data_IF_031231426772
#
_entry.id   IF_031231426772
#
_cell.length_a   1.000
_cell.length_b   1.000
_cell.length_c   1.000
_cell.angle_alpha   90.00
_cell.angle_beta   90.00
_cell.angle_gamma   90.00
#
_symmetry.space_group_name_H-M   'P 1'
#
loop_
_entity.id
_entity.type
_entity.pdbx_description
1 polymer ?
#
# COMPACT_ATOMS: atom_id res chain seq x y z
N UNK A 1 -52.70 31.91 0.15
CA UNK A 1 -52.55 33.12 -0.33
C UNK A 1 -51.05 33.34 -1.08
N UNK A 2 -51.20 33.59 -2.60
CA UNK A 2 -49.60 33.48 -3.37
C UNK A 2 -49.22 34.56 -3.50
N UNK A 3 -47.63 34.44 -3.00
CA UNK A 3 -47.45 35.40 -2.79
C UNK A 3 -47.05 35.85 -4.07
N UNK A 4 -47.04 37.42 -4.88
CA UNK A 4 -46.20 37.51 -6.11
C UNK A 4 -44.99 37.28 -6.53
N UNK A 5 -44.60 36.83 -7.43
CA UNK A 5 -43.37 36.30 -8.31
C UNK A 5 -42.21 37.12 -8.15
N UNK A 6 -42.47 38.20 -7.94
CA UNK A 6 -41.18 38.94 -7.42
C UNK A 6 -40.66 39.20 -6.08
N UNK A 7 -41.60 38.61 -5.36
CA UNK A 7 -41.21 38.45 -3.57
C UNK A 7 -40.49 36.84 -3.55
N UNK A 8 -41.20 36.08 -4.23
CA UNK A 8 -40.43 34.73 -4.59
C UNK A 8 -38.56 35.19 -5.29
N UNK A 9 -38.50 35.90 -5.96
CA UNK A 9 -37.60 35.91 -6.41
C UNK A 9 -36.56 36.20 -5.38
N UNK A 10 -36.83 37.50 -4.74
CA UNK A 10 -36.21 38.39 -4.28
C UNK A 10 -35.96 37.50 -2.56
N UNK A 11 -37.01 36.66 -2.64
CA UNK A 11 -36.33 35.63 -1.20
C UNK A 11 -35.79 34.73 -1.27
N UNK A 12 -35.85 34.12 -2.69
CA UNK A 12 -34.59 32.70 -3.08
C UNK A 12 -33.19 33.66 -3.40
N UNK A 13 -33.10 35.01 -3.80
CA UNK A 13 -31.54 35.80 -3.75
C UNK A 13 -31.39 36.48 -2.18
N UNK A 14 -31.85 36.10 -1.45
CA UNK A 14 -31.84 36.60 0.33
C UNK A 14 -31.12 35.13 0.85
N UNK A 15 -31.71 34.58 0.59
CA UNK A 15 -31.52 32.62 0.59
C UNK A 15 -30.30 32.56 0.68
N UNK A 16 -29.89 32.20 -0.93
CA UNK A 16 -29.01 32.36 -1.89
C UNK A 16 -27.73 33.28 -1.29
N UNK A 17 -27.58 34.09 -0.95
CA UNK A 17 -26.96 35.29 -0.50
C UNK A 17 -26.04 34.94 0.68
N UNK A 18 -27.10 34.12 2.07
CA UNK A 18 -27.07 33.95 3.16
C UNK A 18 -25.99 32.66 3.38
N UNK A 19 -26.57 31.79 2.33
CA UNK A 19 -25.69 30.65 1.89
C UNK A 19 -24.59 30.51 1.59
N UNK A 20 -24.09 31.20 0.78
CA UNK A 20 -23.07 31.81 0.72
C UNK A 20 -22.55 32.68 1.28
N UNK A 21 -22.51 33.25 1.84
CA UNK A 21 -22.20 34.09 3.11
C UNK A 21 -21.19 33.06 4.29
N UNK A 22 -22.61 32.27 4.40
CA UNK A 22 -22.09 30.85 5.55
C UNK A 22 -21.09 30.74 5.01
N UNK A 23 -21.06 29.57 3.94
CA UNK A 23 -20.03 28.70 3.41
C UNK A 23 -18.72 29.34 3.19
N UNK A 24 -18.55 30.30 2.75
CA UNK A 24 -17.37 31.18 3.02
C UNK A 24 -16.82 31.66 4.55
N UNK A 25 -18.05 32.07 5.48
CA UNK A 25 -17.57 31.87 6.91
C UNK A 25 -16.70 31.09 7.31
N UNK A 26 -18.05 29.81 7.16
CA UNK A 26 -17.11 28.44 7.29
C UNK A 26 -15.88 28.33 6.98
N UNK A 27 -15.38 28.56 5.53
CA UNK A 27 -13.97 28.19 4.58
C UNK A 27 -13.26 29.26 5.51
N UNK A 28 -13.58 30.38 5.67
CA UNK A 28 -12.23 31.07 6.64
C UNK A 28 -12.18 30.76 8.12
N UNK A 29 -13.09 30.18 8.91
CA UNK A 29 -13.05 29.73 10.21
C UNK A 29 -12.93 28.32 10.08
N UNK A 30 -12.58 27.78 9.13
CA UNK A 30 -11.64 26.15 9.22
C UNK A 30 -10.29 26.57 8.81
N UNK A 31 -9.50 27.51 8.02
CA UNK A 31 -8.39 28.24 7.60
C UNK A 31 -7.83 28.36 9.00
N UNK A 32 -8.85 29.50 9.73
CA UNK A 32 -8.03 30.45 11.03
C UNK A 32 -8.19 28.89 11.87
N UNK A 33 -9.11 28.28 11.90
CA UNK A 33 -8.72 26.87 13.45
C UNK A 33 -7.73 26.25 13.26
N UNK A 34 -7.47 26.02 11.97
CA UNK A 34 -6.01 24.78 11.41
C UNK A 34 -5.00 25.75 11.28
N UNK A 35 -4.87 26.78 11.15
CA UNK A 35 -3.29 27.46 11.23
C UNK A 35 -3.77 29.09 10.15
N UNK A 36 -3.27 29.80 10.74
CA UNK A 36 -3.37 31.30 9.97
C UNK A 36 -2.74 31.70 8.91
N UNK A 37 -1.76 30.30 8.39
CA UNK A 37 -0.85 30.37 7.61
C UNK A 37 -1.82 30.48 6.60
N UNK A 38 -3.08 29.43 6.34
CA UNK A 38 -3.22 28.54 5.50
C UNK A 38 -4.41 29.40 4.83
N UNK A 39 -4.66 30.95 5.34
CA UNK A 39 -5.83 32.68 5.00
C UNK A 39 -4.99 33.21 3.87
N UNK A 40 -3.48 32.98 3.75
CA UNK A 40 -3.06 33.23 2.47
C UNK A 40 -2.38 32.30 1.08
N UNK A 41 -2.57 31.27 2.08
CA UNK A 41 -2.18 29.83 1.01
C UNK A 41 -3.37 29.37 0.68
N UNK A 42 -3.57 29.19 -0.79
CA UNK A 42 -4.94 28.55 -1.33
C UNK A 42 -4.38 27.81 -2.50
N UNK A 43 -3.56 26.50 -2.12
CA UNK A 43 -3.35 25.43 -2.94
C UNK A 43 -4.41 24.64 -3.91
N UNK A 44 -4.66 24.35 -4.76
CA UNK A 44 -5.44 23.19 -5.16
C UNK A 44 -5.61 21.44 -4.54
N UNK A 45 -5.62 21.29 -3.41
CA UNK A 45 -5.71 20.20 -2.71
C UNK A 45 -5.46 18.72 -3.61
N UNK A 46 -6.60 18.56 -4.64
CA UNK A 46 -6.05 17.34 -5.92
C UNK A 46 -5.31 17.83 -6.40
N UNK A 47 -4.64 18.78 -6.63
CA UNK A 47 -3.40 19.06 -7.24
C UNK A 47 -1.78 18.20 -6.91
N UNK A 48 -2.07 19.46 -5.59
CA UNK A 48 -0.70 18.95 -4.39
C UNK A 48 -0.96 17.70 -4.10
N UNK A 49 -2.11 17.05 -3.68
CA UNK A 49 -1.61 15.15 -3.25
C UNK A 49 -1.46 14.73 -4.67
N UNK A 50 -2.12 14.83 -5.53
CA UNK A 50 -1.61 14.25 -7.12
C UNK A 50 -0.02 14.59 -7.15
N UNK A 51 0.90 15.85 -7.26
CA UNK A 51 2.41 16.12 -7.22
C UNK A 51 3.10 15.47 -6.32
N UNK A 52 2.79 15.69 -5.08
CA UNK A 52 3.84 15.56 -4.22
C UNK A 52 3.76 13.41 -4.17
N UNK A 53 2.71 12.83 -4.62
CA UNK A 53 3.49 11.31 -4.74
C UNK A 53 3.47 11.45 -5.77
N UNK A 54 3.95 12.23 -7.10
CA UNK A 54 4.24 11.87 -8.43
C UNK A 54 5.42 12.67 -8.01
N UNK A 55 6.18 13.57 -6.85
CA UNK A 55 7.66 13.95 -6.77
C UNK A 55 8.62 12.81 -6.21
N UNK A 56 7.63 12.35 -5.14
CA UNK A 56 8.38 11.43 -4.39
C UNK A 56 8.96 9.73 -5.05
N UNK A 57 7.74 9.81 -5.51
CA UNK A 57 7.64 8.42 -6.57
C UNK A 57 8.75 8.22 -7.75
N UNK A 58 8.22 9.39 -8.81
CA UNK A 58 9.47 9.29 -9.65
C UNK A 58 11.18 9.69 -9.29
N UNK A 59 10.74 10.10 -8.35
CA UNK A 59 12.83 9.82 -7.97
C UNK A 59 13.50 8.55 -7.77
N UNK A 60 12.33 7.92 -7.05
CA UNK A 60 13.00 6.47 -6.41
C UNK A 60 12.11 5.58 -7.25
N UNK A 61 10.71 5.48 -8.19
CA UNK A 61 10.37 4.33 -8.85
C UNK A 61 9.98 5.22 -10.39
N UNK A 62 10.08 3.88 -10.91
CA UNK A 62 10.11 3.80 -12.59
C UNK A 62 8.88 3.33 -12.70
N UNK A 63 8.14 3.63 -14.12
CA UNK A 63 7.09 2.99 -14.99
C UNK A 63 7.71 1.41 -14.92
N UNK A 64 6.81 0.71 -15.16
CA UNK A 64 7.08 -0.81 -15.53
C UNK A 64 5.32 -1.50 -16.10
N UNK A 65 5.66 -1.91 -17.17
CA UNK A 65 4.67 -2.25 -17.64
C UNK A 65 3.66 -3.75 -17.19
N UNK A 66 4.49 -4.14 -16.62
CA UNK A 66 3.80 -5.47 -16.10
C UNK A 66 3.29 -5.40 -14.94
N UNK A 67 3.85 -4.16 -13.70
CA UNK A 67 3.89 -4.02 -12.18
C UNK A 67 3.20 -2.68 -12.39
N UNK A 68 2.86 -1.63 -13.13
CA UNK A 68 2.65 -0.12 -12.87
C UNK A 68 3.90 0.39 -12.08
N UNK A 69 4.38 0.05 -11.43
CA UNK A 69 5.62 0.73 -10.83
C UNK A 69 6.63 -0.35 -10.78
N UNK A 70 7.81 0.21 -10.80
CA UNK A 70 8.89 -0.52 -10.17
C UNK A 70 9.91 0.48 -9.54
N UNK A 71 10.85 -0.37 -8.50
CA UNK A 71 12.01 0.61 -7.73
C UNK A 71 12.90 1.12 -8.79
N UNK A 72 13.60 2.39 -9.15
CA UNK A 72 14.70 2.67 -9.78
C UNK A 72 15.68 2.25 -9.99
N UNK A 73 16.50 1.46 -10.50
CA UNK A 73 17.78 0.48 -10.53
C UNK A 73 18.74 1.83 -10.13
N UNK A 74 19.77 1.25 -9.39
CA UNK A 74 20.92 2.11 -8.67
C UNK A 74 20.63 3.89 -7.99
N UNK A 75 19.09 3.80 -7.11
CA UNK A 75 18.53 5.08 -7.03
C UNK A 75 19.36 5.13 -5.61
N UNK A 76 19.77 5.82 -5.03
CA UNK A 76 20.37 5.92 -3.57
C UNK A 76 19.71 7.67 -2.93
N UNK A 77 19.08 7.09 -2.04
CA UNK A 77 18.61 8.45 -0.95
C UNK A 77 19.00 8.06 0.68
N UNK A 78 18.80 8.79 1.55
CA UNK A 78 18.85 8.68 3.54
C UNK A 78 18.37 7.87 3.15
N UNK A 79 19.29 6.47 3.33
CA UNK A 79 18.51 5.59 4.38
C UNK A 79 17.71 4.58 3.49
N UNK A 80 17.77 4.72 1.87
CA UNK A 80 17.38 4.12 0.90
C UNK A 80 17.71 4.08 -0.32
N UNK A 81 18.48 2.78 -0.46
CA UNK A 81 19.37 2.39 -1.54
C UNK A 81 19.08 1.40 -2.73
N UNK A 82 19.09 0.92 -3.87
CA UNK A 82 18.49 0.23 -4.52
C UNK A 82 19.94 0.04 -5.61
N UNK A 83 19.85 -1.74 -5.86
CA UNK A 83 21.03 -2.24 -6.24
C UNK A 83 20.52 -2.29 -7.79
N UNK A 84 21.29 -3.16 -9.00
CA UNK A 84 21.57 -2.30 -10.02
C UNK A 84 19.55 -3.31 -10.86
N UNK A 85 19.55 -3.95 -9.81
CA UNK A 85 18.10 -4.71 -10.32
C UNK A 85 16.65 -3.75 -9.60
N UNK A 86 16.88 -2.73 -8.92
CA UNK A 86 15.82 -1.97 -8.18
C UNK A 86 15.35 -2.83 -7.31
N UNK A 87 16.43 -3.88 -6.48
CA UNK A 87 15.69 -4.47 -4.95
C UNK A 87 16.75 -3.43 -3.55
N UNK A 88 16.51 -3.63 -2.78
CA UNK A 88 16.26 -2.81 -1.45
C UNK A 88 17.91 -3.48 -0.81
N UNK A 89 18.48 -2.54 -0.55
CA UNK A 89 19.66 -2.92 0.01
C UNK A 89 19.45 -3.07 1.37
N UNK A 90 20.60 -4.38 2.09
CA UNK A 90 20.52 -4.81 3.20
C UNK A 90 21.41 -4.07 4.22
N UNK A 91 21.91 -2.33 3.94
CA UNK A 91 22.56 -1.94 4.72
C UNK A 91 23.80 -2.96 4.94
N UNK A 92 24.59 -2.82 5.92
CA UNK A 92 25.91 -2.87 6.52
C UNK A 92 25.65 -5.07 6.54
N UNK A 93 24.73 -5.06 6.50
CA UNK A 93 24.35 -6.54 6.66
C UNK A 93 25.52 -7.39 5.76
N UNK A 94 26.34 -8.21 5.93
CA UNK A 94 26.86 -9.33 5.91
C UNK A 94 27.00 -9.79 4.77
N UNK A 95 27.51 -10.17 3.37
CA UNK A 95 26.96 -10.48 2.23
C UNK A 95 26.56 -12.17 2.89
N UNK A 96 24.98 -12.53 2.32
CA UNK A 96 24.98 -13.96 2.57
C UNK A 96 25.57 -14.67 1.47
N UNK A 97 25.08 -15.96 1.77
CA UNK A 97 25.21 -17.12 1.07
C UNK A 97 24.31 -17.29 -0.10
N UNK A 98 25.29 -17.15 -1.42
CA UNK A 98 23.72 -16.87 -2.14
C UNK A 98 23.76 -18.48 -2.88
N UNK A 99 23.97 -19.07 -2.90
CA UNK A 99 23.25 -20.73 -2.76
C UNK A 99 22.65 -21.23 -2.33
N UNK A 100 22.44 -20.41 -1.24
CA UNK A 100 20.87 -20.20 -0.57
C UNK A 100 20.43 -18.99 -0.60
N UNK A 101 19.97 -18.34 -1.49
CA UNK A 101 19.25 -17.12 -1.56
C UNK A 101 17.29 -17.24 -1.23
N UNK A 102 17.29 -16.21 -0.22
CA UNK A 102 15.76 -15.69 0.41
C UNK A 102 15.41 -14.48 -0.27
N UNK A 103 14.31 -15.11 -1.74
CA UNK A 103 13.85 -13.85 -1.82
C UNK A 103 12.09 -13.19 -1.36
N UNK A 104 12.35 -12.28 -0.82
CA UNK A 104 11.52 -11.07 -0.10
C UNK A 104 10.66 -9.91 -1.00
N UNK A 105 9.53 -10.75 -0.97
CA UNK A 105 8.27 -9.89 -2.01
C UNK A 105 6.90 -9.21 -0.98
N UNK A 106 6.73 -8.48 -1.40
CA UNK A 106 5.63 -7.72 -0.69
C UNK A 106 5.82 -6.20 -0.51
N UNK A 107 4.62 -5.42 -0.17
CA UNK A 107 4.57 -4.16 0.51
C UNK A 107 5.50 -3.75 0.82
N UNK A 108 5.21 -2.43 1.44
CA UNK A 108 5.79 -1.41 1.99
C UNK A 108 6.19 -2.02 3.58
N UNK A 109 5.30 -3.64 4.41
CA UNK A 109 6.37 -4.16 5.18
C UNK A 109 7.24 -4.71 4.67
N UNK A 110 7.54 -5.18 3.33
CA UNK A 110 8.62 -5.86 3.09
C UNK A 110 9.61 -5.13 2.75
N UNK A 111 9.00 -4.05 1.88
CA UNK A 111 10.30 -2.70 1.64
C UNK A 111 10.48 -2.06 2.85
N UNK A 112 9.93 -1.64 4.18
CA UNK A 112 10.63 -0.99 5.21
C UNK A 112 10.74 0.49 5.21
N UNK A 113 9.54 0.77 4.96
CA UNK A 113 9.41 2.26 4.79
C UNK A 113 9.29 2.66 6.21
N UNK A 114 9.99 4.13 6.35
CA UNK A 114 10.10 4.45 7.48
C UNK A 114 11.04 4.22 8.58
N UNK A 115 12.16 3.67 8.15
CA UNK A 115 13.28 2.80 8.53
C UNK A 115 14.47 2.74 7.29
N UNK A 116 15.65 2.19 7.65
CA UNK A 116 16.70 2.48 7.09
C UNK A 116 16.78 0.90 6.29
N UNK A 117 17.77 1.21 5.45
CA UNK A 117 17.95 -0.38 4.74
C UNK A 117 18.87 -1.58 5.70
N UNK A 118 19.90 -1.20 6.56
CA UNK A 118 19.54 -2.17 7.58
C UNK A 118 18.57 -2.45 9.11
N UNK A 119 17.91 -2.32 8.69
CA UNK A 119 16.75 -2.24 9.76
C UNK A 119 15.64 -3.02 9.09
N UNK A 120 15.54 -3.38 7.65
CA UNK A 120 14.38 -4.19 7.00
C UNK A 120 14.47 -5.66 7.68
N UNK A 121 13.08 -5.96 8.05
CA UNK A 121 13.05 -7.71 8.18
C UNK A 121 14.43 -8.72 7.45
N UNK A 122 14.63 -8.22 5.70
CA UNK A 122 15.15 -8.84 4.83
C UNK A 122 16.56 -8.74 5.36
N UNK A 123 16.94 -7.15 5.95
CA UNK A 123 18.09 -7.18 6.28
C UNK A 123 18.54 -8.13 7.64
N UNK A 124 17.46 -8.21 8.47
CA UNK A 124 17.60 -9.22 10.22
C UNK A 124 17.86 -10.44 9.82
N UNK A 125 17.20 -11.01 8.28
CA UNK A 125 16.53 -12.18 7.69
C UNK A 125 17.87 -12.77 7.78
N UNK A 126 18.75 -11.54 7.10
CA UNK A 126 20.18 -12.11 6.40
C UNK A 126 21.45 -12.14 7.38
N UNK A 127 21.37 -11.24 8.41
CA UNK A 127 22.19 -11.36 9.62
C UNK A 127 22.05 -12.75 10.11
N UNK A 128 20.99 -12.91 10.68
CA UNK A 128 20.36 -14.40 11.65
C UNK A 128 20.86 -15.80 10.95
N UNK A 129 20.74 -15.61 9.19
CA UNK A 129 20.40 -17.02 8.93
C UNK A 129 21.67 -16.96 7.73
N UNK A 130 22.88 -16.02 7.77
CA UNK A 130 23.88 -15.86 6.48
C UNK A 130 23.71 -16.21 5.34
N UNK A 131 22.14 -16.53 5.23
CA UNK A 131 22.03 -16.71 3.78
C UNK A 131 21.67 -15.26 3.28
N UNK A 132 21.94 -14.86 1.59
CA UNK A 132 21.59 -13.87 0.67
C UNK A 132 20.13 -13.90 0.80
N UNK A 133 20.00 -12.32 1.50
CA UNK A 133 18.33 -12.23 1.38
C UNK A 133 18.27 -10.45 0.30
N UNK A 134 17.35 -11.36 -0.57
CA UNK A 134 17.13 -10.03 -1.76
C UNK A 134 15.54 -9.29 -0.96
N UNK A 135 15.88 -8.14 -0.76
CA UNK A 135 14.54 -6.86 -0.36
C UNK A 135 13.93 -7.10 -1.75
N UNK A 136 12.77 -7.25 -2.20
CA UNK A 136 11.93 -6.80 -3.77
C UNK A 136 10.72 -6.69 -2.84
N UNK A 137 10.99 -6.21 -2.18
CA UNK A 137 9.52 -4.94 -1.64
C UNK A 137 9.23 -3.82 -2.09
N UNK A 138 7.72 -3.49 -2.21
CA UNK A 138 7.65 -2.35 -2.99
C UNK A 138 6.47 -1.75 -2.19
N UNK A 139 6.57 -0.27 -1.79
CA UNK A 139 5.52 0.20 -0.92
C UNK A 139 4.08 0.72 -2.05
N UNK A 140 3.21 0.18 -1.36
CA UNK A 140 2.33 0.16 -1.81
C UNK A 140 1.73 -0.81 -3.04
N UNK A 141 2.25 -1.89 -3.09
CA UNK A 141 2.04 -2.81 -4.08
C UNK A 141 1.09 -3.79 -3.19
N UNK A 142 -0.27 -4.22 -4.21
CA UNK A 142 -1.75 -5.19 -4.14
C UNK A 142 -0.58 -6.33 -3.85
N UNK A 143 -1.25 -7.34 -3.35
CA UNK A 143 -0.99 -9.11 -3.53
C UNK A 143 -0.80 -9.58 -4.77
N UNK A 144 -1.63 -8.69 -5.88
CA UNK A 144 -1.51 -9.43 -6.61
C UNK A 144 -0.40 -9.03 -7.35
N UNK A 145 0.35 -7.81 -7.21
CA UNK A 145 1.84 -7.37 -7.86
C UNK A 145 2.61 -8.04 -7.44
N UNK A 146 2.88 -8.12 -6.07
CA UNK A 146 3.61 -9.10 -4.97
C UNK A 146 3.69 -10.63 -5.87
N UNK A 147 2.75 -11.03 -5.92
CA UNK A 147 2.77 -12.31 -6.54
C UNK A 147 3.71 -12.10 -8.06
N UNK A 148 2.75 -10.87 -8.87
CA UNK A 148 4.08 -11.46 -10.14
C UNK A 148 4.97 -10.79 -10.27
N UNK A 149 5.49 -10.17 -9.15
CA UNK A 149 7.06 -10.09 -9.16
C UNK A 149 7.85 -10.99 -8.70
N UNK A 150 7.01 -11.62 -7.98
CA UNK A 150 7.64 -12.98 -7.23
C UNK A 150 8.36 -14.06 -8.86
N UNK A 151 7.07 -14.12 -8.99
CA UNK A 151 6.88 -14.74 -10.83
C UNK A 151 8.20 -14.25 -11.11
N UNK A 152 8.50 -13.24 -11.57
CA UNK A 152 9.36 -12.26 -12.44
C UNK A 152 10.94 -12.96 -11.90
N UNK A 153 10.82 -12.30 -10.93
CA UNK A 153 12.30 -11.98 -10.06
C UNK A 153 12.95 -13.93 -9.30
N UNK A 154 12.02 -14.79 -9.60
CA UNK A 154 12.57 -16.22 -9.02
C UNK A 154 13.41 -16.44 -10.31
N UNK A 155 12.70 -16.16 -12.06
CA UNK A 155 12.97 -16.73 -12.46
C UNK A 155 14.52 -16.25 -12.99
N UNK A 156 15.10 -15.33 -12.64
CA UNK A 156 16.44 -14.19 -12.43
C UNK A 156 17.04 -14.65 -11.24
N UNK A 157 16.88 -14.75 -10.09
CA UNK A 157 17.64 -14.96 -9.30
C UNK A 157 18.15 -16.21 -8.01
N UNK A 158 16.91 -17.32 -9.03
CA UNK A 158 17.08 -18.43 -8.59
C UNK A 158 17.28 -18.38 -7.31
N UNK A 159 16.38 -18.16 -6.00
CA UNK A 159 15.60 -18.50 -4.66
C UNK A 159 15.85 -19.74 -4.61
N UNK A 160 16.22 -20.37 -3.18
CA UNK A 160 15.88 -21.76 -2.59
C UNK A 160 14.61 -21.59 -1.46
N UNK A 161 14.07 -19.82 -1.16
CA UNK A 161 13.19 -19.77 -0.78
C UNK A 161 12.60 -18.45 -1.49
N UNK A 162 11.25 -18.50 -1.56
CA UNK A 162 10.42 -17.27 -1.07
C UNK A 162 9.45 -16.96 -0.18
N UNK A 163 9.77 -15.72 0.05
CA UNK A 163 8.80 -15.06 1.55
C UNK A 163 8.05 -14.14 0.71
N UNK A 164 6.33 -14.44 0.71
CA UNK A 164 5.94 -13.39 0.21
C UNK A 164 4.70 -13.14 1.33
N UNK A 165 5.02 -11.64 1.55
CA UNK A 165 4.75 -11.08 3.26
C UNK A 165 3.73 -10.39 2.40
N UNK A 166 2.30 -10.43 3.44
CA UNK A 166 1.25 -9.31 3.05
C UNK A 166 0.86 -8.43 4.46
N UNK A 167 -0.15 -7.86 4.51
CA UNK A 167 -0.99 -7.34 5.08
C UNK A 167 -2.80 -7.24 4.28
N UNK A 168 -3.44 -7.02 5.36
CA UNK A 168 -5.01 -7.35 4.70
C UNK A 168 -5.64 -6.21 3.46
N UNK A 169 -4.81 -5.11 3.94
CA UNK A 169 -4.95 -4.12 2.90
C UNK A 169 -4.65 -4.30 1.63
N UNK A 170 -3.26 -5.20 1.50
CA UNK A 170 -2.96 -5.47 0.39
C UNK A 170 -3.46 -6.83 -0.60
N UNK A 171 -4.90 -7.31 -0.17
CA UNK A 171 -5.46 -7.97 -0.55
C UNK A 171 -7.06 -7.16 -1.04
N UNK A 172 -7.22 -5.85 -0.24
CA UNK A 172 -8.33 -5.31 -0.90
C UNK A 172 -7.82 -3.94 -2.19
N UNK A 173 -6.37 -4.40 -2.37
CA UNK A 173 -5.60 -3.47 -3.13
C UNK A 173 -6.00 -4.69 -4.03
N UNK A 174 -6.25 -5.38 -4.38
CA UNK A 174 -5.92 -6.23 -5.94
C UNK A 174 -7.67 -6.10 -6.44
N UNK A 175 -8.57 -5.32 -5.86
CA UNK A 175 -10.09 -5.12 -6.16
C UNK A 175 -9.50 -3.41 -7.51
N UNK A 176 -8.20 -3.55 -7.28
CA UNK A 176 -7.94 -1.56 -7.82
C UNK A 176 -7.03 -1.85 -9.13
N UNK A 177 -7.70 -0.95 -10.02
CA UNK A 177 -6.70 -0.85 -11.40
C UNK A 177 -6.02 0.60 -11.22
N UNK A 178 -5.91 1.36 -9.87
CA UNK A 178 -5.14 2.40 -9.51
C UNK A 178 -5.22 2.82 -8.32
N UNK A 179 -4.05 2.77 -7.85
CA UNK A 179 -3.59 3.19 -6.09
C UNK A 179 -2.75 4.28 -5.78
N UNK A 180 -2.77 4.93 -4.84
CA UNK A 180 -2.00 6.38 -5.17
C UNK A 180 -1.26 7.19 -6.39
N UNK A 181 -2.59 6.88 -7.12
CA UNK A 181 -2.42 7.74 -8.45
C UNK A 181 -1.83 7.13 -9.47
N UNK A 182 -1.32 6.03 -9.00
CA UNK A 182 -0.25 4.91 -9.71
C UNK A 182 -0.96 3.91 -10.54
N UNK A 183 -1.38 3.61 -11.99
CA UNK A 183 -1.95 2.67 -12.34
C UNK A 183 -1.05 0.92 -12.12
N UNK A 184 -1.97 0.77 -11.99
CA UNK A 184 -1.38 -1.09 -11.91
C UNK A 184 -2.53 -2.27 -12.81
N UNK A 185 -1.84 -2.90 -12.75
CA UNK A 185 -2.41 -4.69 -13.37
C UNK A 185 -3.25 -4.97 -12.27
N UNK A 186 -4.32 -5.59 -12.83
CA UNK A 186 -5.66 -6.26 -11.64
C UNK A 186 -5.97 -7.36 -12.50
N UNK A 187 -6.33 -8.39 -11.72
CA UNK A 187 -6.77 -9.84 -12.41
C UNK A 187 -8.49 -10.01 -12.69
N UNK A 188 -8.66 -10.10 -13.55
CA UNK A 188 -10.50 -10.42 -13.73
C UNK A 188 -10.55 -11.76 -13.59
N UNK A 189 -11.86 -12.53 -13.07
CA UNK A 189 -12.30 -13.75 -12.50
C UNK A 189 -13.06 -14.48 -13.46
N UNK A 190 -12.75 -15.52 -14.40
CA UNK A 190 -13.79 -16.24 -14.88
C UNK A 190 -14.04 -17.86 -14.14
N UNK A 191 -14.86 -18.01 -13.64
CA UNK A 191 -15.00 -19.43 -12.17
C UNK A 191 -13.43 -19.56 -11.68
N UNK A 192 -12.78 -19.76 -12.01
CA UNK A 192 -11.85 -20.62 -11.17
C UNK A 192 -10.22 -19.89 -11.49
N UNK A 193 -10.45 -19.42 -13.23
CA UNK A 193 -9.51 -18.84 -13.39
C UNK A 193 -9.28 -17.15 -13.65
N UNK A 194 -7.88 -16.98 -13.51
CA UNK A 194 -7.37 -15.72 -13.36
C UNK A 194 -7.07 -15.48 -14.50
N UNK A 195 -7.05 -14.08 -15.10
CA UNK A 195 -7.16 -13.19 -16.50
C UNK A 195 -5.96 -11.71 -16.09
N UNK A 196 -5.00 -11.91 -16.29
CA UNK A 196 -4.41 -10.57 -16.21
C UNK A 196 -5.02 -9.24 -16.92
N UNK A 197 -5.56 -8.56 -16.36
CA UNK A 197 -5.86 -7.10 -16.98
C UNK A 197 -5.24 -6.03 -16.72
N UNK A 198 -5.54 -5.14 -17.73
CA UNK A 198 -4.14 -3.61 -17.59
C UNK A 198 -3.14 -3.94 -17.76
N UNK A 199 -2.91 -5.03 -18.62
CA UNK A 199 -0.78 -5.53 -18.82
C UNK A 199 -1.17 -5.56 -20.51
N UNK A 200 -0.59 -5.05 -21.04
CA UNK A 200 0.59 -4.13 -20.55
C UNK A 200 0.23 -2.78 -19.77
N UNK A 201 0.51 -2.34 -18.46
CA UNK A 201 -0.04 -0.99 -18.18
C UNK A 201 0.31 0.09 -18.88
N UNK A 202 -0.48 1.08 -18.30
CA UNK A 202 0.15 2.22 -19.40
C UNK A 202 0.63 3.14 -18.31
N UNK A 203 1.67 4.14 -18.50
CA UNK A 203 2.37 5.07 -18.06
C UNK A 203 1.11 6.01 -17.65
N UNK A 204 1.59 6.71 -16.53
CA UNK A 204 1.15 7.58 -15.50
C UNK A 204 0.59 8.70 -16.48
N UNK A 205 -0.68 9.41 -16.62
CA UNK A 205 -1.39 10.37 -17.44
C UNK A 205 -0.46 12.11 -16.91
N UNK A 206 -0.10 12.82 -17.27
CA UNK A 206 0.71 13.87 -16.49
C UNK A 206 -0.67 14.62 -15.71
N UNK A 207 -0.47 14.81 -14.42
CA UNK A 207 -1.25 15.48 -13.25
C UNK A 207 -1.97 16.25 -14.11
N UNK A 208 -1.12 17.63 -14.26
CA UNK A 208 -2.55 18.27 -14.81
C UNK A 208 -3.32 18.31 -15.57
N UNK A 209 -3.40 17.41 -16.44
CA UNK A 209 -4.35 17.68 -18.01
C UNK A 209 -5.77 16.77 -17.12
N UNK A 210 -5.58 16.18 -15.87
CA UNK A 210 -6.56 15.17 -15.74
C UNK A 210 -7.59 15.77 -14.62
N UNK A 211 -7.98 17.09 -14.21
CA UNK A 211 -8.33 17.57 -13.11
C UNK A 211 -10.11 17.59 -14.19
N UNK A 212 -10.81 16.83 -13.38
CA UNK A 212 -12.37 17.53 -13.78
C UNK A 212 -12.47 18.73 -13.74
N UNK A 213 -14.06 19.40 -13.91
CA UNK A 213 -14.37 20.74 -13.58
C UNK A 213 -14.57 21.07 -11.92
N UNK A 214 -15.61 20.11 -11.64
CA UNK A 214 -15.53 20.44 -9.97
C UNK A 214 -13.95 20.41 -9.51
N UNK A 215 -12.96 19.33 -9.41
CA UNK A 215 -11.72 19.41 -9.27
C UNK A 215 -10.96 20.57 -9.60
N UNK A 216 -11.41 21.68 -10.62
CA UNK A 216 -10.64 22.95 -10.49
C UNK A 216 -11.41 23.47 -10.29
N UNK A 217 -12.49 23.95 -9.75
CA UNK A 217 -12.95 24.89 -8.96
C UNK A 217 -13.12 24.57 -7.40
N UNK A 218 -13.55 23.36 -7.12
CA UNK A 218 -13.64 23.51 -5.69
C UNK A 218 -12.77 22.80 -4.44
N UNK A 219 -11.12 22.58 -5.51
CA UNK A 219 -10.31 21.71 -5.22
C UNK A 219 -9.38 22.87 -4.26
N UNK A 220 -10.01 24.23 -4.38
CA UNK A 220 -8.94 25.18 -3.21
C UNK A 220 -10.00 25.28 -2.06
N UNK A 221 -11.14 24.50 -1.75
CA UNK A 221 -11.72 24.96 -0.59
C UNK A 221 -11.71 23.77 0.32
N UNK A 222 -11.13 24.47 1.45
CA UNK A 222 -10.71 23.98 2.63
C UNK A 222 -11.60 23.06 2.81
N UNK A 223 -12.90 23.63 2.95
CA UNK A 223 -14.11 23.03 3.80
C UNK A 223 -14.54 21.87 2.84
N UNK A 224 -14.49 21.37 1.73
CA UNK A 224 -15.16 20.38 0.30
C UNK A 224 -13.81 19.63 1.18
N UNK A 225 -12.16 19.96 1.06
CA UNK A 225 -11.03 18.71 1.49
C UNK A 225 -12.09 18.14 2.62
N UNK A 226 -11.93 19.00 4.34
CA UNK A 226 -12.39 18.27 5.24
C UNK A 226 -13.55 17.77 5.23
N UNK A 227 -14.48 18.36 4.63
CA UNK A 227 -16.15 17.10 4.64
C UNK A 227 -15.45 15.97 3.79
N UNK A 228 -15.01 15.96 2.83
CA UNK A 228 -14.40 14.64 1.94
C UNK A 228 -13.40 13.56 2.98
N UNK A 229 -12.32 14.26 3.65
CA UNK A 229 -12.30 13.35 4.52
C UNK A 229 -13.06 12.88 5.55
N UNK A 230 -13.70 13.53 6.08
CA UNK A 230 -14.91 12.99 7.23
C UNK A 230 -15.79 11.93 7.02
N UNK A 231 -15.95 12.07 5.65
CA UNK A 231 -16.75 10.99 4.60
C UNK A 231 -16.53 9.77 4.18
N UNK A 232 -14.88 9.67 4.31
CA UNK A 232 -14.02 9.12 3.84
C UNK A 232 -14.10 9.24 2.19
N UNK A 233 -14.30 10.30 1.38
CA UNK A 233 -14.36 10.09 0.46
C UNK A 233 -13.18 11.25 -0.58
N UNK A 234 -11.91 10.93 -0.27
CA UNK A 234 -11.20 11.80 -0.26
C UNK A 234 -10.17 11.46 -1.59
N UNK A 235 -10.46 9.21 -1.65
CA UNK A 235 -9.71 8.94 -2.56
C UNK A 235 -10.39 8.48 -3.96
N UNK A 236 -11.78 8.80 -3.86
CA UNK A 236 -12.59 9.04 -5.05
C UNK A 236 -12.39 10.65 -5.83
N UNK A 237 -12.49 11.66 -4.56
CA UNK A 237 -12.00 13.07 -5.08
C UNK A 237 -11.01 12.98 -5.54
N UNK A 238 -9.99 12.43 -5.56
CA UNK A 238 -8.34 13.03 -5.66
C UNK A 238 -8.30 12.04 -7.19
N UNK A 239 -8.87 11.09 -7.04
CA UNK A 239 -9.34 10.40 -8.39
C UNK A 239 -7.87 8.90 -8.23
N UNK A 240 -7.17 8.97 -6.91
CA UNK A 240 -5.54 8.14 -6.64
C UNK A 240 -6.13 6.66 -6.69
N UNK A 241 -6.82 6.28 -6.30
CA UNK A 241 -7.68 5.43 -6.58
C UNK A 241 -8.49 4.66 -7.37
N UNK A 242 -8.77 3.90 -8.14
CA UNK A 242 -9.85 3.43 -9.19
C UNK A 242 -10.26 1.95 -8.88
N UNK A 243 -11.26 1.82 -8.28
CA UNK A 243 -12.12 0.73 -7.99
C UNK A 243 -12.62 -0.55 -9.36
N UNK A 244 -12.19 -1.52 -9.63
CA UNK A 244 -12.42 -2.18 -11.25
C UNK A 244 -13.72 -3.65 -11.03
N UNK A 245 -13.38 -3.63 -9.08
CA UNK A 245 -14.21 -5.10 -8.60
C UNK A 245 -14.94 -4.45 -6.90
N UNK A 246 -16.23 -4.82 -7.06
CA UNK A 246 -16.75 -4.82 -5.99
C UNK A 246 -16.10 -5.28 -4.61
N UNK A 247 -16.38 -4.23 -3.69
CA UNK A 247 -15.41 -4.41 -2.28
C UNK A 247 -16.32 -5.72 -1.79
N UNK A 248 -14.59 -6.37 -1.35
CA UNK A 248 -15.11 -8.09 -0.91
C UNK A 248 -14.26 -9.23 -2.22
N UNK A 249 -14.15 -8.59 -3.21
CA UNK A 249 -13.94 -9.39 -4.52
C UNK A 249 -12.43 -9.67 -4.01
N UNK A 250 -11.34 -8.99 -3.65
CA UNK A 250 -10.26 -9.07 -3.40
C UNK A 250 -9.55 -10.28 -2.75
N UNK A 251 -10.63 -10.79 -1.88
CA UNK A 251 -10.14 -11.88 -1.11
C UNK A 251 -10.32 -13.43 -1.77
N UNK A 252 -10.92 -13.21 -2.69
CA UNK A 252 -11.42 -14.32 -3.49
C UNK A 252 -10.38 -14.13 -5.16
N UNK A 253 -9.68 -13.31 -5.33
CA UNK A 253 -8.92 -13.14 -6.09
C UNK A 253 -7.28 -13.27 -5.55
N UNK A 254 -7.19 -13.01 -4.20
CA UNK A 254 -6.14 -13.47 -3.60
C UNK A 254 -5.59 -14.62 -3.18
N UNK A 255 -7.07 -15.64 -2.98
CA UNK A 255 -6.96 -16.86 -3.11
C UNK A 255 -6.60 -17.95 -4.12
N UNK A 256 -7.17 -17.22 -5.27
CA UNK A 256 -6.87 -17.82 -6.32
C UNK A 256 -5.58 -17.61 -6.98
N UNK A 257 -5.15 -16.41 -6.46
CA UNK A 257 -3.92 -16.19 -6.51
C UNK A 257 -2.59 -17.01 -6.03
N UNK A 258 -3.04 -17.81 -4.71
CA UNK A 258 -2.41 -19.37 -4.38
C UNK A 258 -1.79 -20.41 -5.28
N UNK A 259 -2.50 -20.45 -5.94
CA UNK A 259 -2.76 -21.28 -6.87
C UNK A 259 -1.59 -21.22 -7.95
N UNK A 260 -1.15 -20.27 -8.08
CA UNK A 260 -0.18 -19.36 -8.74
C UNK A 260 1.15 -19.34 -8.60
N UNK A 261 1.34 -19.10 -7.05
CA UNK A 261 2.62 -19.55 -5.86
C UNK A 261 2.54 -20.62 -5.83
N UNK A 262 1.60 -21.90 -5.74
CA UNK A 262 1.56 -23.01 -5.56
C UNK A 262 2.67 -23.55 -6.98
N UNK A 263 2.31 -22.82 -8.33
CA UNK A 263 3.31 -23.61 -9.27
C UNK A 263 4.35 -22.98 -9.38
N UNK A 264 4.61 -21.93 -9.19
CA UNK A 264 5.81 -20.81 -8.72
C UNK A 264 6.63 -21.99 -7.79
N UNK A 265 6.24 -22.20 -6.85
CA UNK A 265 7.16 -23.41 -5.70
C UNK A 265 7.78 -24.86 -6.54
N UNK A 266 7.00 -25.22 -7.54
CA UNK A 266 7.01 -26.27 -8.64
C UNK A 266 8.17 -26.10 -9.18
N UNK A 267 7.88 -25.16 -10.31
CA UNK A 267 8.51 -24.58 -11.40
C UNK A 267 10.17 -24.01 -10.98
N UNK A 268 10.25 -23.21 -10.10
CA UNK A 268 11.48 -22.77 -9.92
C UNK A 268 11.67 -23.81 -8.71
N UNK A 269 11.58 -24.70 -8.31
CA UNK A 269 12.15 -25.59 -6.91
C UNK A 269 12.17 -25.33 -5.61
N UNK A 270 11.79 -23.51 -5.47
CA UNK A 270 11.84 -23.19 -4.21
C UNK A 270 10.84 -23.13 -3.13
N UNK A 271 10.93 -23.38 -1.71
CA UNK A 271 10.24 -23.23 -1.19
C UNK A 271 9.19 -21.78 -1.06
N UNK A 272 8.02 -21.92 -0.98
CA UNK A 272 7.28 -20.49 -0.48
C UNK A 272 6.68 -20.57 0.59
N UNK A 273 7.12 -19.21 1.37
CA UNK A 273 6.19 -19.05 2.77
C UNK A 273 5.58 -17.62 2.07
N UNK A 274 3.79 -17.86 2.46
CA UNK A 274 3.19 -16.62 2.91
C UNK A 274 3.18 -15.82 4.15
N UNK A 275 4.04 -14.53 4.46
CA UNK A 275 3.89 -14.04 5.91
C UNK A 275 3.08 -13.12 5.90
N UNK A 276 1.77 -13.27 6.63
CA UNK A 276 0.78 -12.37 7.31
C UNK A 276 1.53 -11.46 8.40
N UNK A 277 1.36 -9.76 8.10
CA UNK A 277 1.64 -9.15 9.11
C UNK A 277 0.43 -8.09 8.88
N UNK A 278 0.86 -6.65 9.84
CA UNK A 278 -0.34 -6.53 10.32
C UNK A 278 0.05 -4.64 10.62
N UNK A 279 -0.75 -4.03 10.62
CA UNK A 279 -0.89 -2.30 11.08
C UNK A 279 -1.16 -2.06 12.07
N UNK A 280 -0.48 -0.98 12.79
CA UNK A 280 -0.57 -0.74 13.91
C UNK A 280 -1.94 -0.30 14.23
N UNK A 281 -2.94 -0.23 13.42
CA UNK A 281 -4.36 0.17 13.98
C UNK A 281 -4.66 -1.24 14.94
N UNK A 282 -4.32 -2.53 14.35
CA UNK A 282 -4.77 -3.53 15.49
C UNK A 282 -4.68 -3.58 16.67
N UNK A 283 -3.99 -2.88 17.27
CA UNK A 283 -3.63 -2.66 18.47
C UNK A 283 -4.43 -1.79 18.86
N UNK A 284 -4.98 -1.09 18.63
CA UNK A 284 -5.99 0.18 19.32
C UNK A 284 -7.53 -0.10 19.04
N UNK A 285 -8.29 -1.10 18.18
CA UNK A 285 -9.15 -1.27 18.11
C UNK A 285 -9.64 -3.01 17.84
N UNK A 286 -10.29 -3.41 18.59
CA UNK A 286 -10.88 -4.90 18.35
C UNK A 286 -11.30 -5.46 16.91
N UNK A 287 -12.50 -4.27 17.20
CA UNK A 287 -13.34 -4.60 15.87
C UNK A 287 -12.49 -4.68 14.55
N UNK A 288 -11.19 -3.90 14.39
CA UNK A 288 -10.45 -3.76 13.05
C UNK A 288 -9.59 -5.16 13.11
N UNK A 289 -8.81 -5.35 14.53
CA UNK A 289 -7.91 -6.68 14.52
C UNK A 289 -8.71 -8.03 14.26
N UNK A 290 -9.84 -8.05 14.72
CA UNK A 290 -10.77 -9.25 14.21
C UNK A 290 -11.30 -9.51 12.88
N UNK A 291 -11.02 -8.01 12.35
CA UNK A 291 -11.61 -7.86 10.26
C UNK A 291 -10.51 -8.34 9.93
N UNK A 292 -8.93 -8.12 10.24
CA UNK A 292 -7.61 -7.93 9.73
C UNK A 292 -7.44 -9.58 9.88
N UNK A 293 -7.54 -9.83 10.95
CA UNK A 293 -7.41 -11.58 11.44
C UNK A 293 -8.32 -12.41 10.00
N UNK A 294 -9.65 -12.18 10.17
CA UNK A 294 -10.00 -12.90 9.26
C UNK A 294 -9.98 -12.87 7.80
N UNK A 295 -9.28 -11.77 7.40
CA UNK A 295 -9.18 -11.94 6.01
C UNK A 295 -7.45 -12.50 6.04
N UNK A 296 -6.54 -11.85 7.19
CA UNK A 296 -5.30 -12.87 6.47
C UNK A 296 -5.20 -13.97 6.56
N UNK A 297 -6.17 -14.42 8.01
CA UNK A 297 -6.70 -16.10 8.03
C UNK A 297 -7.09 -16.94 6.78
N UNK A 298 -8.09 -16.44 5.97
CA UNK A 298 -8.48 -16.95 5.28
C UNK A 298 -7.49 -17.12 3.73
N UNK A 299 -6.72 -16.42 3.64
CA UNK A 299 -5.76 -16.39 2.63
C UNK A 299 -4.80 -17.11 2.95
N UNK A 300 -4.09 -17.15 4.58
CA UNK A 300 -3.54 -18.55 4.99
C UNK A 300 -4.06 -19.33 4.78
N UNK A 301 -5.29 -20.01 4.54
CA UNK A 301 -5.77 -21.49 4.50
C UNK A 301 -6.09 -21.75 2.98
N UNK A 302 -6.10 -20.64 2.15
CA UNK A 302 -6.03 -20.87 0.88
C UNK A 302 -4.28 -21.42 0.29
N UNK A 303 -3.58 -20.78 0.91
CA UNK A 303 -2.38 -20.99 0.69
C UNK A 303 -2.10 -22.17 1.72
N UNK A 304 -2.55 -23.03 2.73
CA UNK A 304 -2.19 -24.29 3.09
C UNK A 304 -3.29 -25.25 2.49
N UNK A 305 -4.04 -24.87 1.89
CA UNK A 305 -4.55 -25.78 0.65
C UNK A 305 -3.86 -26.45 -0.35
N UNK A 306 -3.46 -25.15 -0.91
CA UNK A 306 -2.33 -25.74 -2.30
C UNK A 306 -0.72 -26.08 -2.13
N UNK A 307 -1.10 -26.40 -0.37
CA UNK A 307 0.65 -26.87 -0.28
C UNK A 307 1.34 -26.17 0.31
N UNK A 308 0.87 -24.44 0.26
CA UNK A 308 1.87 -23.90 0.74
C UNK A 308 2.30 -23.69 2.04
N UNK A 309 3.50 -23.16 2.52
CA UNK A 309 4.00 -22.78 4.14
C UNK A 309 3.54 -21.56 4.57
N UNK A 310 2.73 -21.79 5.64
CA UNK A 310 1.63 -19.99 6.30
C UNK A 310 2.77 -19.83 7.40
N UNK A 311 2.88 -18.57 7.94
CA UNK A 311 3.32 -17.71 8.90
C UNK A 311 2.45 -16.92 9.55
N UNK A 312 1.70 -16.52 10.22
CA UNK A 312 0.99 -15.91 10.89
C UNK A 312 1.66 -14.93 11.86
N UNK A 313 2.24 -13.77 11.72
CA UNK A 313 2.75 -12.82 13.34
C UNK A 313 1.79 -12.33 13.93
N UNK A 314 0.47 -12.17 14.16
CA UNK A 314 -0.31 -11.49 15.05
C UNK A 314 -0.37 -12.08 16.56
N UNK A 315 0.10 -13.35 16.71
CA UNK A 315 0.42 -13.54 18.13
C UNK A 315 1.64 -13.29 18.55
N UNK A 316 2.75 -13.34 18.03
CA UNK A 316 3.79 -12.65 18.01
C UNK A 316 4.29 -12.10 18.22
N UNK A 317 3.52 -11.04 17.77
CA UNK A 317 3.42 -9.12 17.93
C UNK A 317 2.97 -9.35 19.19
N UNK A 318 1.57 -10.03 19.42
CA UNK A 318 0.59 -9.60 20.63
C UNK A 318 1.33 -9.89 21.51
N UNK A 319 2.38 -11.28 21.65
CA UNK A 319 2.91 -11.71 23.09
C UNK A 319 4.03 -10.62 23.06
N UNK A 320 4.60 -9.48 22.68
CA UNK A 320 5.81 -8.94 22.45
C UNK A 320 5.66 -8.48 24.08
N UNK A 321 6.97 -8.70 24.58
CA UNK A 321 6.95 -8.46 26.14
C UNK A 321 7.54 -7.15 26.74
N UNK A 322 7.65 -6.12 25.75
CA UNK A 322 8.73 -4.83 25.39
C UNK A 322 7.36 -4.11 26.67
N UNK A 323 8.04 -2.86 27.04
CA UNK A 323 7.07 -1.84 27.46
C UNK A 323 6.48 -1.27 26.58
N UNK A 324 4.91 -0.56 27.02
CA UNK A 324 4.53 0.11 25.96
C UNK A 324 3.24 -1.18 25.11
N UNK A 325 3.74 -2.62 24.74
CA UNK A 325 3.43 -3.45 24.20
C UNK A 325 3.21 -3.19 22.76
N UNK A 326 2.96 -4.24 21.66
CA UNK A 326 3.04 -4.13 20.58
C UNK A 326 2.76 -2.99 19.94
N UNK A 327 1.98 -1.32 20.21
CA UNK A 327 2.76 -0.31 19.90
C UNK A 327 3.90 -0.20 19.77
N UNK A 328 4.65 -0.60 20.15
CA UNK A 328 5.87 0.39 20.23
C UNK A 328 6.86 -0.79 19.18
N UNK A 329 6.78 -1.47 18.25
CA UNK A 329 6.66 -2.07 17.38
C UNK A 329 6.62 -1.61 15.96
N UNK A 330 6.44 -0.14 16.36
CA UNK A 330 5.83 0.38 15.06
C UNK A 330 6.54 1.82 14.50
N UNK A 331 6.77 2.32 14.27
CA UNK A 331 6.78 3.74 13.90
C UNK A 331 5.70 4.35 13.06
N UNK A 332 5.24 5.12 13.21
CA UNK A 332 3.90 5.69 12.43
C UNK A 332 3.19 4.26 11.57
N UNK A 333 3.35 4.35 10.93
CA UNK A 333 2.23 3.73 10.33
C UNK A 333 2.86 2.14 9.57
N UNK A 334 4.16 2.13 9.91
CA UNK A 334 5.10 0.72 9.65
C UNK A 334 6.28 0.03 10.64
N UNK A 335 6.68 -1.11 10.96
CA UNK A 335 7.17 -1.67 11.73
C UNK A 335 8.59 -0.92 11.50
N UNK A 336 8.55 -0.59 12.66
CA UNK A 336 10.17 0.16 13.60
C UNK A 336 11.22 -1.20 13.64
N UNK A 337 12.53 -0.79 13.69
CA UNK A 337 13.63 -1.87 13.56
C UNK A 337 13.57 -3.08 14.89
N UNK A 338 12.48 -2.74 15.40
CA UNK A 338 12.75 -4.14 16.70
C UNK A 338 11.64 -4.56 15.95
N UNK A 339 10.61 -4.00 15.44
CA UNK A 339 9.43 -5.06 14.56
C UNK A 339 9.83 -5.93 13.44
N UNK A 340 10.54 -5.11 12.63
CA UNK A 340 11.58 -5.95 11.84
C UNK A 340 12.08 -7.23 12.18
N UNK A 341 13.05 -6.91 13.33
CA UNK A 341 13.48 -7.53 13.47
C UNK A 341 12.76 -8.67 14.02
N UNK A 342 11.25 -8.78 15.24
CA UNK A 342 10.98 -9.47 15.56
C UNK A 342 10.24 -10.59 14.15
N UNK A 343 9.95 -10.00 13.23
CA UNK A 343 9.36 -10.96 12.13
C UNK A 343 10.80 -11.63 11.31
N UNK A 344 11.90 -11.00 11.04
CA UNK A 344 13.14 -11.99 11.03
C UNK A 344 13.49 -12.99 11.76
N UNK A 345 12.92 -13.26 12.85
CA UNK A 345 13.48 -13.89 14.48
C UNK A 345 12.10 -14.78 13.86
N UNK A 346 11.12 -14.95 13.49
CA UNK A 346 9.64 -15.86 13.60
C UNK A 346 9.74 -16.43 12.39
N UNK A 347 10.63 -15.94 10.56
CA UNK A 347 11.07 -16.45 9.75
C UNK A 347 11.67 -17.04 10.24
N UNK A 348 13.39 -17.31 10.23
CA UNK A 348 14.26 -18.28 10.97
C UNK A 348 13.86 -19.40 11.67
N UNK A 349 13.20 -19.14 12.54
CA UNK A 349 12.92 -20.30 13.13
C UNK A 349 11.82 -21.49 12.41
N UNK A 350 10.97 -20.79 11.63
CA UNK A 350 10.65 -21.57 10.33
C UNK A 350 11.39 -22.53 9.61
N UNK A 351 12.61 -21.70 9.48
CA UNK A 351 13.95 -22.01 8.37
C UNK A 351 14.84 -22.89 9.09
N UNK A 352 15.01 -23.65 10.31
CA UNK A 352 15.47 -24.82 10.95
C UNK A 352 14.49 -25.95 10.79
#
# INVERSE_FOLDING_TARGET
>A
MNMPSAQRLSSLGLILGAVVVGLVGLELGLRIWMSTEKLAHWPNFVLQARTVHDERENARMLHDPLLGYAPRPLHAAPGVTFDGDGLRLNGDAPNGDKTRTILAVGDSYTFGDEITDGETWPAHLQRLTGRRTLNAGVSGYGFDQSVLRAERLASTSGPSLIVVSFIADDIRRTELSRIWGAEKPYFEIDGEQLTLGNAPVPPRPQTQDTLNFWQRTLGYSYLVDFVLRRLNLMHDWFGDHVRVHPAGTGERIACLLTGRLAELKRSSGAEVVLLAQYDPVVWQSEAFAAEQRRITQRLLACAEAQGLRTLDSFDALAAWPGDGGPARLYVLWHMSDQGNRLIAELIAEVLK
#
